data_IF_630034290971
#
_entry.id   IF_630034290971
#
_cell.length_a   1.000
_cell.length_b   1.000
_cell.length_c   1.000
_cell.angle_alpha   90.00
_cell.angle_beta   90.00
_cell.angle_gamma   90.00
#
_symmetry.space_group_name_H-M   'P 1'
#
loop_
_entity.id
_entity.type
_entity.pdbx_description
1 polymer ?
#
# COMPACT_ATOMS: atom_id res chain seq x y z
N UNK A 1 -23.91 0.34 20.42
CA UNK A 1 -23.35 0.56 20.13
C UNK A 1 -23.01 0.99 19.31
N UNK A 2 -22.20 0.78 18.64
CA UNK A 2 -22.31 1.35 18.74
C UNK A 2 -20.75 0.86 18.03
N UNK A 3 -20.83 0.65 17.24
CA UNK A 3 -19.75 -0.05 16.88
C UNK A 3 -18.75 0.95 16.12
N UNK A 4 -17.93 1.21 16.81
CA UNK A 4 -17.18 2.03 15.89
C UNK A 4 -16.28 1.03 15.15
N UNK A 5 -16.39 1.04 13.98
CA UNK A 5 -15.88 0.37 13.26
C UNK A 5 -15.04 1.37 12.69
N UNK A 6 -13.78 0.93 13.15
CA UNK A 6 -12.52 1.36 12.33
C UNK A 6 -12.77 0.74 11.03
N UNK A 7 -12.39 1.84 10.04
CA UNK A 7 -11.89 0.84 8.70
C UNK A 7 -10.65 0.13 9.30
N UNK A 8 -11.22 -1.44 8.53
CA UNK A 8 -10.10 -2.44 8.42
C UNK A 8 -8.68 -1.85 7.65
N UNK A 9 -7.81 -1.77 8.49
CA UNK A 9 -6.56 -1.73 7.38
C UNK A 9 -6.21 -2.94 6.60
N UNK A 10 -5.89 -2.77 5.47
CA UNK A 10 -5.51 -3.99 4.67
C UNK A 10 -4.11 -3.84 4.18
N UNK A 11 -3.48 -4.40 3.62
CA UNK A 11 -2.13 -4.60 2.84
C UNK A 11 -2.87 -4.07 1.39
N UNK A 12 -1.45 -3.36 0.95
CA UNK A 12 -1.84 -2.89 -0.57
C UNK A 12 -1.72 -4.12 -1.08
N UNK A 13 -0.79 -4.83 -1.15
CA UNK A 13 -0.89 -6.27 -1.91
C UNK A 13 -2.08 -7.03 -2.08
N UNK A 14 -3.18 -6.56 -1.15
CA UNK A 14 -4.46 -7.47 -1.07
C UNK A 14 -5.81 -6.33 -1.64
N UNK A 15 -5.17 -5.66 -2.21
CA UNK A 15 -6.44 -4.32 -2.91
C UNK A 15 -6.30 -4.72 -4.04
N UNK A 16 -7.37 -4.60 -4.95
CA UNK A 16 -7.39 -5.20 -6.36
C UNK A 16 -7.62 -3.51 -6.92
N UNK A 17 -7.05 -4.68 -8.50
CA UNK A 17 -6.39 -3.21 -9.37
C UNK A 17 -7.54 -2.50 -9.63
N UNK A 18 -6.81 -1.33 -9.66
CA UNK A 18 -7.59 -0.08 -9.82
C UNK A 18 -8.43 0.64 -8.82
N UNK A 19 -8.45 -0.30 -7.51
CA UNK A 19 -8.79 0.25 -6.44
C UNK A 19 -8.16 1.79 -5.64
N UNK A 20 -8.64 2.76 -5.64
CA UNK A 20 -8.12 3.46 -4.68
C UNK A 20 -8.15 3.34 -3.52
N UNK A 21 -7.10 3.80 -2.82
CA UNK A 21 -6.72 3.45 -0.77
C UNK A 21 -6.21 4.90 -0.61
N UNK A 22 -6.10 4.64 0.72
CA UNK A 22 -5.13 5.88 1.10
C UNK A 22 -4.35 5.39 2.21
N UNK A 23 -3.15 5.45 2.31
CA UNK A 23 -2.15 4.99 3.15
C UNK A 23 -1.91 5.38 4.54
N UNK A 24 -2.10 4.43 5.13
CA UNK A 24 -2.00 4.60 6.76
C UNK A 24 -0.83 4.38 7.25
N UNK A 25 0.25 3.88 7.18
CA UNK A 25 1.07 3.37 7.88
C UNK A 25 2.41 2.26 6.93
N UNK A 26 3.65 2.38 7.17
CA UNK A 26 4.32 0.91 6.88
C UNK A 26 4.54 0.60 7.98
N UNK A 27 4.31 -1.00 7.67
CA UNK A 27 4.71 -1.71 8.89
C UNK A 27 5.91 -2.14 8.56
N UNK A 28 6.44 -1.64 10.30
CA UNK A 28 8.19 -1.96 9.95
C UNK A 28 8.68 -3.34 10.90
N UNK A 29 9.40 -4.29 10.62
CA UNK A 29 9.72 -5.44 11.21
C UNK A 29 10.52 -5.70 11.95
N UNK A 30 11.79 -4.46 12.16
CA UNK A 30 12.21 -3.93 12.93
C UNK A 30 12.75 -2.76 13.07
N UNK A 31 13.67 -2.66 14.12
CA UNK A 31 14.20 -1.04 14.16
C UNK A 31 14.87 -0.46 13.32
N UNK A 32 15.39 -1.14 12.50
CA UNK A 32 16.31 -0.62 11.26
C UNK A 32 15.85 -0.96 10.09
N UNK A 33 14.73 -1.24 9.74
CA UNK A 33 13.92 -2.08 8.76
C UNK A 33 13.93 -1.03 7.42
N UNK A 34 14.95 -1.09 7.10
CA UNK A 34 15.30 -0.57 5.61
C UNK A 34 14.45 -0.85 4.21
N UNK A 35 13.80 -1.55 4.29
CA UNK A 35 12.60 -1.70 3.14
C UNK A 35 11.54 -0.97 3.99
N UNK A 36 10.93 -0.38 5.22
CA UNK A 36 10.62 0.04 5.44
C UNK A 36 10.56 1.78 5.17
N UNK A 37 12.03 2.08 5.70
CA UNK A 37 12.43 3.26 5.57
C UNK A 37 12.76 4.00 4.01
N UNK A 38 12.71 2.62 2.86
CA UNK A 38 12.52 2.77 1.44
C UNK A 38 11.38 3.25 0.67
N UNK A 39 10.81 2.63 1.59
CA UNK A 39 9.07 3.13 1.15
C UNK A 39 8.38 3.96 1.68
N UNK A 40 8.17 4.59 2.71
CA UNK A 40 8.68 6.07 3.30
C UNK A 40 9.09 7.05 2.17
N UNK A 41 10.08 6.50 1.77
CA UNK A 41 10.95 7.59 1.08
C UNK A 41 10.47 7.54 -0.59
N UNK A 42 9.68 6.92 -0.77
CA UNK A 42 9.12 6.92 -2.27
C UNK A 42 7.94 7.20 -1.72
N UNK A 43 7.22 7.65 -0.77
CA UNK A 43 6.13 8.54 -0.65
C UNK A 43 4.88 7.97 -0.02
N UNK A 44 5.07 6.34 0.62
CA UNK A 44 4.28 5.83 1.07
C UNK A 44 4.13 5.89 2.18
N UNK A 45 3.72 7.20 2.41
CA UNK A 45 3.20 7.61 3.87
C UNK A 45 1.67 8.72 3.82
N UNK A 46 1.52 8.08 5.51
CA UNK A 46 -0.29 8.18 6.24
C UNK A 46 -0.97 9.68 5.27
N UNK A 47 -1.68 9.16 4.44
CA UNK A 47 -2.66 10.33 4.16
C UNK A 47 -2.95 9.93 2.37
N UNK A 48 -1.37 9.51 1.74
CA UNK A 48 -0.97 9.68 0.32
C UNK A 48 -2.03 8.55 -0.19
N UNK A 49 -2.60 8.86 -1.28
CA UNK A 49 -3.49 8.21 -2.39
C UNK A 49 -2.80 6.71 -3.25
N UNK A 50 -3.25 6.11 -3.01
CA UNK A 50 -2.64 4.79 -3.44
C UNK A 50 -3.26 3.75 -4.48
N UNK A 51 -2.81 3.48 -5.64
CA UNK A 51 -3.74 2.57 -6.30
C UNK A 51 -3.15 1.74 -7.38
N UNK A 52 -3.29 0.53 -7.22
CA UNK A 52 -2.76 -0.90 -8.25
C UNK A 52 -3.20 -0.43 -9.56
N UNK A 53 -2.12 -0.10 -10.20
CA UNK A 53 -2.81 -0.01 -11.63
C UNK A 53 -1.96 -0.61 -12.47
N UNK A 54 -1.52 -1.79 -12.53
CA UNK A 54 -1.39 -3.12 -13.40
C UNK A 54 -0.38 -4.03 -12.52
N UNK A 55 -0.88 -5.32 -12.83
CA UNK A 55 -0.42 -6.60 -11.94
C UNK A 55 0.70 -7.29 -13.13
N UNK A 56 2.09 -7.73 -12.41
CA UNK A 56 2.79 -8.58 -13.42
C UNK A 56 2.29 -9.70 -13.95
N UNK A 57 3.14 -10.61 -14.64
CA UNK A 57 2.15 -11.83 -15.26
C UNK A 57 2.94 -13.42 -14.71
N UNK A 58 3.48 -12.89 -13.60
CA UNK A 58 4.12 -13.77 -13.10
C UNK A 58 3.81 -14.12 -11.44
N UNK A 59 2.08 -14.68 -11.69
CA UNK A 59 1.61 -14.98 -10.32
C UNK A 59 1.03 -13.01 -10.46
N UNK A 60 1.34 -12.28 -11.29
CA UNK A 60 0.40 -10.50 -10.23
C UNK A 60 1.75 -10.20 -9.43
N UNK A 61 2.96 -10.66 -9.88
CA UNK A 61 3.99 -10.19 -9.41
C UNK A 61 5.24 -9.30 -10.63
N UNK A 62 5.52 -7.88 -10.38
CA UNK A 62 5.68 -7.06 -9.10
C UNK A 62 4.09 -6.54 -9.46
N UNK A 63 4.08 -5.98 -8.58
CA UNK A 63 2.38 -4.80 -8.87
C UNK A 63 3.27 -3.82 -8.80
N UNK A 64 2.18 -3.08 -10.21
CA UNK A 64 2.67 -1.31 -10.41
C UNK A 64 1.83 -0.49 -9.88
N UNK A 65 2.63 0.35 -8.60
CA UNK A 65 1.56 0.80 -7.76
C UNK A 65 1.57 2.57 -7.98
N UNK A 66 0.78 2.88 -7.90
CA UNK A 66 0.70 4.25 -8.36
C UNK A 66 0.45 5.13 -7.09
N UNK A 67 1.79 6.63 -6.24
CA UNK A 67 1.74 6.91 -5.40
C UNK A 67 1.48 8.22 -5.58
N UNK A 68 0.60 9.23 -5.32
CA UNK A 68 0.65 10.29 -6.18
C UNK A 68 0.75 10.43 -7.62
N UNK A 69 1.95 11.22 -7.57
CA UNK A 69 1.95 11.17 -9.32
C UNK A 69 2.93 10.34 -9.96
N UNK A 70 3.78 9.28 -8.71
CA UNK A 70 4.75 8.46 -9.30
C UNK A 70 4.34 7.18 -9.24
N UNK A 71 4.28 6.16 -10.53
CA UNK A 71 4.26 4.70 -10.19
C UNK A 71 5.66 4.47 -9.89
N UNK A 72 5.68 3.54 -9.76
CA UNK A 72 7.11 1.75 -8.88
C UNK A 72 6.22 0.88 -9.13
N UNK A 73 7.51 -0.45 -9.75
CA UNK A 73 7.33 -1.59 -9.51
C UNK A 73 7.30 -1.84 -8.21
N UNK A 74 6.66 -2.73 -7.26
CA UNK A 74 6.34 -3.13 -6.13
C UNK A 74 6.26 -4.57 -6.25
N UNK A 75 7.46 -5.54 -5.31
CA UNK A 75 7.13 -6.81 -5.24
C UNK A 75 5.78 -7.23 -3.84
N UNK A 76 5.21 -8.36 -4.28
CA UNK A 76 4.42 -8.51 -3.33
C UNK A 76 5.18 -8.09 -1.93
N UNK A 77 6.20 -8.60 -1.81
CA UNK A 77 6.75 -8.86 0.09
C UNK A 77 6.83 -7.19 0.29
N UNK A 78 6.79 -6.28 -0.41
CA UNK A 78 7.02 -5.03 -0.25
C UNK A 78 5.57 -4.68 -0.04
N UNK A 79 4.51 -4.41 -1.11
CA UNK A 79 3.64 -4.21 -1.44
C UNK A 79 3.02 -4.52 0.30
N UNK A 80 2.96 -5.31 1.17
CA UNK A 80 2.22 -6.04 1.68
C UNK A 80 2.95 -5.50 3.28
N UNK A 81 3.82 -4.45 3.42
CA UNK A 81 4.23 -3.94 4.22
C UNK A 81 3.47 -2.72 4.58
N UNK A 82 2.92 -2.28 3.19
CA UNK A 82 2.61 -1.13 3.12
C UNK A 82 1.03 -1.29 3.54
N UNK A 83 0.31 -0.44 5.07
CA UNK A 83 -1.07 -0.76 5.16
C UNK A 83 -1.77 0.48 4.71
N UNK A 84 -3.09 0.01 4.09
CA UNK A 84 -3.91 1.29 3.63
C UNK A 84 -5.22 1.30 4.29
N UNK A 85 -6.48 1.82 4.00
CA UNK A 85 -7.65 1.87 3.94
C UNK A 85 -7.75 2.11 2.62
N UNK A 86 -9.19 1.81 2.33
CA UNK A 86 -9.79 1.98 1.20
C UNK A 86 -10.67 3.56 1.48
N UNK A 87 -10.27 4.29 0.13
CA UNK A 87 -10.53 5.66 0.19
C UNK A 87 -12.07 5.79 -0.70
N UNK A 88 -12.73 5.04 -0.25
CA UNK A 88 -14.22 5.27 -0.57
C UNK A 88 -15.24 6.05 -0.10
N UNK A 89 -15.79 6.07 -0.46
CA UNK A 89 -16.63 7.70 -0.09
C UNK A 89 -17.30 6.82 0.69
#
# INVERSE_FOLDING_TARGET
MSSTTKPASRKLSDLAMGALALVTHVDERSPSDLIAARLRDLGFVAGEPVRIVAVGPIGGDPLLVQVGFTRFALRHGEASRVMVQPADD
#
